data_IF_126247792692
#
_entry.id   IF_126247792692
#
_cell.length_a   1.000
_cell.length_b   1.000
_cell.length_c   1.000
_cell.angle_alpha   90.00
_cell.angle_beta   90.00
_cell.angle_gamma   90.00
#
_symmetry.space_group_name_H-M   'P 1'
#
loop_
_entity.id
_entity.type
_entity.pdbx_description
1 polymer ?
#
# COMPACT_ATOMS: atom_id res chain seq x y z
N UNK A 1 1.14 24.28 13.77
CA UNK A 1 2.14 22.95 13.43
C UNK A 1 3.39 24.14 12.14
N UNK A 2 4.49 22.79 12.30
CA UNK A 2 5.28 23.43 11.09
C UNK A 2 5.29 21.91 10.23
N UNK A 3 5.62 22.50 9.67
CA UNK A 3 5.73 21.44 8.34
C UNK A 3 6.82 21.68 7.23
N UNK A 4 7.70 20.90 7.03
CA UNK A 4 8.90 20.74 5.79
C UNK A 4 8.44 19.88 5.01
N UNK A 5 8.27 20.16 3.68
CA UNK A 5 7.90 19.20 2.64
C UNK A 5 9.04 19.56 1.44
N UNK A 6 9.74 18.44 1.39
CA UNK A 6 10.25 18.20 -0.14
C UNK A 6 9.49 16.90 -0.88
N UNK A 7 9.82 17.84 -2.14
CA UNK A 7 9.24 16.96 -3.11
C UNK A 7 9.99 17.02 -4.24
N UNK A 8 9.99 15.42 -4.68
CA UNK A 8 11.09 15.05 -5.35
C UNK A 8 10.83 14.77 -6.50
N UNK A 9 10.55 15.32 -7.99
CA UNK A 9 10.61 14.26 -9.31
C UNK A 9 11.84 13.93 -9.62
N UNK A 10 12.17 13.09 -10.63
CA UNK A 10 13.06 12.35 -11.65
C UNK A 10 14.34 11.87 -10.15
N UNK A 11 14.08 11.74 -9.16
CA UNK A 11 15.11 11.47 -8.16
C UNK A 11 15.58 12.87 -7.10
N UNK A 12 16.80 13.44 -7.82
CA UNK A 12 16.80 15.12 -7.29
C UNK A 12 17.13 15.79 -8.63
N UNK A 13 16.46 15.62 -9.42
CA UNK A 13 16.56 16.42 -10.58
C UNK A 13 16.00 17.50 -10.44
N UNK A 14 14.81 17.37 -10.21
CA UNK A 14 13.75 18.62 -9.46
C UNK A 14 13.32 18.63 -8.32
N UNK A 15 13.19 19.50 -7.38
CA UNK A 15 13.25 19.64 -6.33
C UNK A 15 12.44 20.42 -5.65
N UNK A 16 11.39 20.12 -4.50
CA UNK A 16 10.71 21.46 -4.65
C UNK A 16 10.69 21.77 -2.87
N UNK A 17 11.05 22.77 -1.88
CA UNK A 17 10.76 22.74 -0.93
C UNK A 17 9.34 23.35 -0.72
N UNK A 18 8.55 23.35 0.47
CA UNK A 18 7.69 23.84 1.03
C UNK A 18 7.74 23.51 2.56
N UNK A 19 7.84 24.95 3.11
CA UNK A 19 7.21 25.12 4.47
C UNK A 19 6.12 25.80 4.80
N UNK A 20 5.56 24.82 5.79
CA UNK A 20 3.94 25.68 5.52
C UNK A 20 4.09 25.65 7.36
N UNK A 21 3.55 27.19 7.84
CA UNK A 21 3.08 27.36 9.31
C UNK A 21 1.54 27.66 9.65
N UNK A 22 0.82 26.71 10.38
CA UNK A 22 -0.51 26.41 10.61
C UNK A 22 -0.90 26.61 11.88
N UNK A 23 -1.47 27.73 12.03
CA UNK A 23 -2.40 27.87 13.14
C UNK A 23 -3.70 27.32 13.34
N UNK A 24 -4.27 26.50 14.26
CA UNK A 24 -4.95 24.95 14.05
C UNK A 24 -5.05 24.13 12.83
N UNK A 25 -5.94 24.38 12.18
CA UNK A 25 -6.00 23.53 10.86
C UNK A 25 -5.79 25.15 9.52
N UNK A 26 -5.29 26.29 10.07
CA UNK A 26 -5.56 27.73 8.78
C UNK A 26 -4.08 27.51 8.73
N UNK A 27 -3.19 27.41 7.54
CA UNK A 27 -2.01 27.87 6.84
C UNK A 27 -1.97 29.45 7.00
N UNK A 28 -0.99 29.50 7.65
CA UNK A 28 -1.05 31.47 7.24
C UNK A 28 0.30 32.07 6.88
N UNK A 29 1.26 31.20 6.86
CA UNK A 29 2.63 32.05 6.21
C UNK A 29 2.99 30.50 5.41
N UNK A 30 3.75 30.80 4.38
CA UNK A 30 4.12 29.86 3.42
C UNK A 30 5.28 29.95 2.64
N UNK A 31 6.40 29.12 3.20
CA UNK A 31 7.87 29.35 2.02
C UNK A 31 7.77 28.31 0.86
N UNK A 32 8.13 29.33 -0.29
CA UNK A 32 8.01 28.02 -0.98
C UNK A 32 9.26 28.29 -2.15
N UNK A 33 10.17 27.26 -2.52
CA UNK A 33 11.47 27.15 -3.05
C UNK A 33 11.02 27.63 -4.52
N UNK A 34 10.19 27.43 -5.37
CA UNK A 34 9.83 27.97 -6.80
C UNK A 34 9.44 29.22 -6.51
N UNK A 35 9.20 29.93 -5.40
CA UNK A 35 8.39 31.38 -5.33
C UNK A 35 9.87 32.15 -4.61
N UNK A 36 10.70 31.39 -3.65
CA UNK A 36 12.03 31.64 -2.97
C UNK A 36 11.62 32.73 -2.14
N UNK A 37 10.64 33.05 -1.42
CA UNK A 37 10.08 34.20 -0.47
C UNK A 37 9.40 33.38 0.62
N UNK A 38 8.87 33.91 1.45
CA UNK A 38 7.73 34.04 2.10
C UNK A 38 6.44 34.48 1.35
N UNK A 39 5.40 33.64 1.78
CA UNK A 39 4.21 34.43 1.51
C UNK A 39 2.59 34.46 2.74
N UNK A 40 2.10 35.09 3.16
CA UNK A 40 1.28 35.31 3.32
C UNK A 40 -0.21 34.49 3.18
N UNK A 41 -0.53 33.12 3.41
CA UNK A 41 -1.46 32.62 2.98
C UNK A 41 -2.94 33.04 3.30
N UNK A 42 -2.75 33.58 4.19
CA UNK A 42 -3.92 34.19 5.23
C UNK A 42 -3.86 35.60 6.22
N UNK A 43 -5.03 36.53 6.59
CA UNK A 43 -4.03 37.77 6.95
C UNK A 43 -3.45 37.89 8.12
N UNK A 44 -3.28 36.78 9.02
CA UNK A 44 -2.61 36.63 10.47
C UNK A 44 -1.24 36.18 9.96
N UNK A 45 -1.11 36.34 8.39
CA UNK A 45 0.43 35.78 7.83
C UNK A 45 0.72 37.11 7.75
N UNK A 46 0.07 38.11 7.39
CA UNK A 46 0.91 39.47 6.57
C UNK A 46 2.11 40.14 7.19
N UNK A 47 1.93 40.43 7.93
CA UNK A 47 3.08 40.94 9.18
C UNK A 47 4.33 40.23 9.00
N UNK A 48 3.78 38.92 9.26
CA UNK A 48 5.19 37.84 9.58
C UNK A 48 5.47 37.76 8.24
N UNK A 49 5.05 37.25 7.32
CA UNK A 49 5.85 37.38 5.55
C UNK A 49 6.86 38.71 5.51
N UNK A 50 5.79 39.95 5.51
CA UNK A 50 6.92 40.91 5.32
C UNK A 50 8.14 40.73 6.33
N UNK A 51 7.85 40.73 7.68
CA UNK A 51 9.18 40.81 8.78
C UNK A 51 10.43 39.82 8.08
N UNK A 52 9.84 38.21 7.71
CA UNK A 52 11.04 37.57 7.35
C UNK A 52 11.15 37.92 6.04
N UNK A 53 10.78 38.12 5.34
CA UNK A 53 11.34 38.30 3.94
C UNK A 53 12.75 39.86 3.84
N UNK A 54 11.71 40.65 5.35
CA UNK A 54 12.94 41.74 4.78
C UNK A 54 14.09 41.33 5.91
N UNK A 55 14.06 40.13 6.74
CA UNK A 55 15.71 39.45 6.94
C UNK A 55 16.40 38.69 5.67
N UNK A 56 17.01 39.33 5.28
CA UNK A 56 18.49 38.53 4.49
C UNK A 56 18.53 37.10 4.65
N UNK A 57 19.24 37.44 6.16
CA UNK A 57 19.41 35.91 6.46
C UNK A 57 19.03 34.67 6.94
N UNK A 58 17.97 34.89 7.45
CA UNK A 58 16.58 34.15 7.14
C UNK A 58 16.40 33.60 5.73
N UNK A 59 15.80 34.72 5.08
CA UNK A 59 15.05 34.53 3.44
C UNK A 59 16.55 33.44 2.98
N UNK A 60 17.88 33.85 3.16
CA UNK A 60 19.24 32.75 2.17
C UNK A 60 18.99 31.39 2.91
N UNK A 61 18.54 31.36 5.04
CA UNK A 61 19.08 29.89 5.00
C UNK A 61 17.45 29.23 4.60
N UNK A 62 16.10 29.70 4.16
CA UNK A 62 15.23 28.94 3.66
C UNK A 62 15.52 28.34 2.31
N UNK A 63 16.46 29.40 1.38
CA UNK A 63 16.47 28.84 0.53
C UNK A 63 17.74 27.74 0.48
N UNK A 64 18.87 27.77 1.05
CA UNK A 64 19.81 27.13 1.51
C UNK A 64 18.98 25.68 1.97
N UNK A 65 17.95 25.68 2.51
CA UNK A 65 17.21 24.07 3.03
C UNK A 65 16.86 23.61 1.84
N UNK A 66 16.84 23.74 0.76
CA UNK A 66 16.22 22.80 -0.54
C UNK A 66 17.80 22.09 -0.76
N UNK A 67 18.96 22.50 -0.75
CA UNK A 67 20.16 21.77 -1.05
C UNK A 67 20.44 20.97 0.25
N UNK A 68 20.64 21.52 1.64
CA UNK A 68 21.72 21.49 2.93
C UNK A 68 20.09 20.35 3.49
N UNK A 69 18.78 20.13 3.52
CA UNK A 69 17.73 19.28 3.75
C UNK A 69 17.35 18.70 3.21
N UNK A 70 16.43 19.48 1.55
CA UNK A 70 15.83 18.26 1.06
C UNK A 70 16.74 17.26 -0.08
N UNK A 71 17.59 17.63 -0.32
CA UNK A 71 18.83 16.85 -1.58
C UNK A 71 19.68 16.65 -0.24
N UNK A 72 19.80 17.03 0.77
CA UNK A 72 20.84 15.65 2.03
C UNK A 72 20.08 14.78 1.98
N UNK A 73 18.90 15.06 2.73
CA UNK A 73 18.11 13.84 3.16
C UNK A 73 17.65 12.62 2.19
N UNK A 74 17.86 13.20 1.06
CA UNK A 74 16.93 12.19 0.54
C UNK A 74 18.40 11.29 -0.39
N UNK A 75 19.48 11.93 -0.46
CA UNK A 75 20.54 11.36 -0.71
C UNK A 75 20.93 10.11 1.05
N UNK A 76 20.68 10.31 1.69
CA UNK A 76 20.72 9.45 2.59
C UNK A 76 19.92 8.27 2.85
N UNK A 77 18.48 9.22 2.78
CA UNK A 77 17.31 8.07 2.60
C UNK A 77 17.57 6.83 1.23
N UNK A 78 18.35 7.47 -0.02
CA UNK A 78 18.28 6.79 -0.83
C UNK A 78 19.37 5.37 -0.76
N UNK A 79 19.51 4.96 0.68
CA UNK A 79 20.31 3.91 0.91
C UNK A 79 19.43 3.29 1.39
N UNK A 80 18.58 3.54 1.89
CA UNK A 80 17.35 2.91 2.98
C UNK A 80 16.10 2.81 2.62
N UNK A 81 15.15 3.93 2.58
CA UNK A 81 14.04 3.90 2.14
C UNK A 81 13.91 4.01 0.94
N UNK A 82 14.41 4.47 -0.34
CA UNK A 82 14.03 4.41 -1.60
C UNK A 82 14.35 2.74 -2.21
N UNK A 83 15.29 2.82 -1.80
CA UNK A 83 15.58 0.92 -1.55
C UNK A 83 15.07 0.16 -1.54
N UNK A 84 13.80 0.46 0.05
CA UNK A 84 13.31 -1.01 0.80
C UNK A 84 12.02 -1.16 -0.48
N UNK A 85 12.44 -2.76 -0.43
CA UNK A 85 11.22 -3.58 -0.80
C UNK A 85 11.13 -4.84 -0.52
N UNK A 86 9.28 -5.05 -0.05
CA UNK A 86 9.33 -6.10 0.63
C UNK A 86 8.25 -6.95 -0.06
N UNK A 87 8.46 -8.36 -0.14
CA UNK A 87 7.79 -8.97 -1.02
C UNK A 87 6.46 -9.14 -0.45
N UNK A 88 5.41 -9.20 -1.28
CA UNK A 88 3.85 -9.32 -0.57
C UNK A 88 3.98 -10.69 -0.17
N UNK A 89 3.14 -11.15 0.72
CA UNK A 89 2.30 -12.46 1.16
C UNK A 89 0.56 -12.67 -0.39
N UNK A 90 0.86 -13.42 -0.93
CA UNK A 90 0.06 -13.46 -1.57
C UNK A 90 -1.13 -14.55 -0.93
N UNK A 91 -2.68 -14.85 -0.91
CA UNK A 91 -3.29 -15.91 -0.70
C UNK A 91 -4.65 -15.44 -1.35
N UNK A 92 -5.48 -16.61 -1.66
CA UNK A 92 -6.59 -17.06 -2.09
C UNK A 92 -7.64 -17.55 -1.31
N UNK A 93 -8.92 -16.98 -0.95
CA UNK A 93 -9.44 -17.56 0.12
C UNK A 93 -10.76 -17.43 -0.82
N UNK A 94 -11.86 -18.09 -1.00
CA UNK A 94 -13.24 -18.45 -0.95
C UNK A 94 -13.97 -17.48 -0.06
N UNK A 95 -14.63 -16.25 -0.46
CA UNK A 95 -15.73 -15.46 0.22
C UNK A 95 -17.11 -15.80 0.59
N UNK A 96 -17.73 -15.30 1.28
CA UNK A 96 -19.54 -15.95 0.63
C UNK A 96 -20.23 -14.17 0.89
N UNK A 97 -20.51 -14.36 0.22
CA UNK A 97 -22.11 -13.47 -0.19
C UNK A 97 -23.28 -13.48 1.02
N UNK A 98 -23.49 -12.82 2.02
CA UNK A 98 -24.83 -13.05 2.29
C UNK A 98 -25.95 -13.20 1.47
N UNK A 99 -26.39 -12.49 0.65
CA UNK A 99 -27.34 -12.86 -0.45
C UNK A 99 -27.72 -14.36 -0.78
N UNK A 100 -26.26 -14.94 -0.80
CA UNK A 100 -26.31 -16.22 -2.03
C UNK A 100 -26.27 -17.17 -0.85
N UNK A 101 -25.14 -17.44 -0.30
CA UNK A 101 -24.91 -18.87 0.77
C UNK A 101 -23.99 -19.57 0.16
N UNK A 102 -23.42 -18.92 -0.95
CA UNK A 102 -22.75 -19.95 -1.84
C UNK A 102 -21.15 -18.70 -2.02
N UNK A 103 -20.22 -19.34 -2.33
CA UNK A 103 -19.27 -19.30 -2.28
C UNK A 103 -18.77 -18.29 -4.15
N UNK A 104 -19.41 -17.25 -4.09
CA UNK A 104 -19.42 -16.38 -5.65
C UNK A 104 -18.23 -15.60 -5.35
N UNK A 105 -17.66 -15.89 -4.46
CA UNK A 105 -16.63 -14.27 -4.46
C UNK A 105 -15.13 -15.16 -4.25
N UNK A 106 -13.88 -15.09 -4.76
CA UNK A 106 -12.72 -15.12 -4.88
C UNK A 106 -12.21 -14.02 -4.22
N UNK A 107 -11.12 -13.83 -3.26
CA UNK A 107 -10.42 -12.71 -2.59
C UNK A 107 -8.92 -13.21 -2.73
N UNK A 108 -8.11 -12.66 -3.48
CA UNK A 108 -7.31 -12.29 -3.37
C UNK A 108 -6.66 -11.11 -2.22
N UNK A 109 -5.55 -11.82 -1.36
CA UNK A 109 -5.03 -11.06 -0.38
C UNK A 109 -4.26 -11.18 -0.67
N UNK A 110 -3.63 -9.76 -0.49
CA UNK A 110 -1.74 -9.29 -0.98
C UNK A 110 -1.62 -8.21 -0.05
N UNK A 111 -1.07 -8.88 0.93
CA UNK A 111 -0.24 -8.29 2.54
C UNK A 111 0.95 -8.05 2.26
N UNK A 112 1.60 -7.31 3.60
CA UNK A 112 2.98 -7.00 3.89
C UNK A 112 4.01 -6.49 2.86
N UNK A 113 3.22 -5.45 2.01
CA UNK A 113 4.37 -5.09 1.16
C UNK A 113 4.78 -3.88 0.85
N UNK A 114 5.93 -3.48 0.32
CA UNK A 114 6.43 -2.12 -0.16
C UNK A 114 7.37 -2.26 -1.05
N UNK A 115 6.98 -1.20 -2.03
CA UNK A 115 6.73 -0.02 -2.16
C UNK A 115 4.39 -0.70 -2.30
N UNK A 116 3.93 0.71 -2.37
CA UNK A 116 3.04 0.71 -2.69
C UNK A 116 2.34 0.93 -4.12
N UNK A 117 3.47 0.23 -4.74
CA UNK A 117 3.39 0.52 -6.54
C UNK A 117 3.30 -1.49 -7.21
N UNK A 118 1.63 -2.08 -7.04
CA UNK A 118 1.93 -3.60 -7.42
C UNK A 118 0.63 -3.07 -8.61
N UNK A 119 0.40 -4.32 -8.58
CA UNK A 119 -0.37 -4.44 -10.49
C UNK A 119 -0.74 -6.06 -9.73
N UNK A 120 -2.09 -6.21 -9.81
CA UNK A 120 -2.97 -7.67 -9.58
C UNK A 120 -3.92 -7.84 -10.34
N UNK A 121 -4.17 -9.19 -11.32
CA UNK A 121 -4.69 -9.29 -11.75
C UNK A 121 -5.04 -11.20 -11.94
N UNK A 122 -6.17 -11.12 -12.13
CA UNK A 122 -6.95 -12.69 -12.14
C UNK A 122 -6.83 -13.35 -13.67
N UNK A 123 -6.42 -14.44 -13.43
CA UNK A 123 -6.76 -15.44 -14.48
C UNK A 123 -7.66 -16.52 -14.16
N UNK A 124 -8.59 -16.94 -15.44
CA UNK A 124 -9.15 -18.65 -15.01
C UNK A 124 -8.96 -19.75 -16.57
N UNK A 125 -8.27 -20.41 -16.38
CA UNK A 125 -8.12 -21.40 -17.21
C UNK A 125 -6.82 -20.68 -18.03
N UNK A 126 -6.02 -20.49 -17.41
CA UNK A 126 -4.76 -19.36 -17.75
C UNK A 126 -5.68 -17.81 -19.15
N UNK A 127 -6.99 -17.79 -19.13
CA UNK A 127 -6.97 -16.59 -19.40
C UNK A 127 -7.39 -15.40 -18.48
N UNK A 128 -6.60 -14.13 -18.88
CA UNK A 128 -7.08 -13.26 -17.90
C UNK A 128 -8.53 -12.98 -17.89
N UNK A 129 -8.48 -12.39 -16.95
CA UNK A 129 -10.44 -12.12 -16.64
C UNK A 129 -10.19 -10.76 -16.42
N UNK A 130 -11.43 -10.03 -16.11
CA UNK A 130 -11.03 -8.49 -16.43
C UNK A 130 -12.54 -8.23 -15.71
N UNK A 131 -13.61 -8.71 -15.98
CA UNK A 131 -14.87 -8.96 -15.70
C UNK A 131 -15.23 -9.24 -14.30
N UNK A 132 -16.32 -8.21 -13.45
CA UNK A 132 -16.54 -8.85 -12.32
C UNK A 132 -15.49 -8.63 -11.14
N UNK A 133 -14.31 -8.05 -11.60
CA UNK A 133 -12.81 -7.49 -10.60
C UNK A 133 -13.75 -6.35 -9.82
N UNK A 134 -13.32 -6.45 -8.54
CA UNK A 134 -13.43 -5.29 -7.40
C UNK A 134 -12.00 -5.63 -6.47
N UNK A 135 -11.37 -3.74 -6.93
CA UNK A 135 -10.55 -4.00 -5.90
C UNK A 135 -10.26 -2.95 -4.91
N UNK A 136 -10.06 -3.30 -3.27
CA UNK A 136 -9.99 -1.90 -2.24
C UNK A 136 -8.86 -0.99 -3.00
N UNK A 137 -9.16 0.45 -2.60
CA UNK A 137 -7.80 1.11 -2.47
C UNK A 137 -6.73 0.62 -2.16
N UNK A 138 -5.42 1.09 -2.01
CA UNK A 138 -4.47 0.69 -1.68
C UNK A 138 -4.43 1.26 0.24
N UNK A 139 -4.48 -0.21 1.07
CA UNK A 139 -3.84 0.36 2.63
C UNK A 139 -2.73 0.53 2.89
N UNK A 140 -2.85 1.75 4.04
CA UNK A 140 -1.46 1.54 4.49
C UNK A 140 -1.90 1.01 6.20
N UNK A 141 -0.56 0.40 6.54
CA UNK A 141 -0.96 -0.85 7.86
C UNK A 141 -0.37 0.06 8.76
N UNK A 142 0.74 1.46 8.70
CA UNK A 142 0.98 1.99 9.11
C UNK A 142 2.39 1.52 10.01
N UNK A 143 3.12 0.41 9.44
CA UNK A 143 3.87 -0.19 9.97
C UNK A 143 5.01 -0.32 9.09
N UNK A 144 5.18 0.74 7.80
CA UNK A 144 5.69 0.59 6.46
C UNK A 144 5.35 -0.67 5.42
N UNK A 145 4.50 -1.17 5.64
CA UNK A 145 3.38 -2.07 4.48
C UNK A 145 2.77 -1.24 4.30
N UNK A 146 1.91 -2.11 3.10
CA UNK A 146 0.53 -1.91 2.20
C UNK A 146 0.19 -3.27 2.36
N UNK A 147 -1.21 -3.08 1.98
CA UNK A 147 -2.34 -4.23 1.60
C UNK A 147 -2.99 -4.14 0.65
N UNK A 148 -3.65 -4.57 -0.39
CA UNK A 148 -4.64 -4.42 -1.40
C UNK A 148 -5.60 -5.87 -1.13
N UNK A 149 -6.89 -5.59 -1.41
CA UNK A 149 -7.52 -6.90 -1.59
C UNK A 149 -8.34 -7.15 -3.44
N UNK A 150 -8.27 -7.77 -3.76
CA UNK A 150 -8.49 -8.08 -5.09
C UNK A 150 -9.36 -9.36 -5.34
N UNK A 151 -11.04 -8.81 -5.58
CA UNK A 151 -11.84 -9.77 -5.33
C UNK A 151 -12.20 -9.76 -6.89
N UNK A 152 -13.07 -11.16 -7.58
CA UNK A 152 -13.40 -11.73 -8.74
C UNK A 152 -14.75 -12.38 -8.35
N UNK A 153 -15.91 -11.59 -8.72
CA UNK A 153 -17.04 -12.93 -8.36
C UNK A 153 -16.87 -13.97 -10.13
N UNK A 154 -17.44 -15.25 -9.50
CA UNK A 154 -17.32 -16.00 -10.30
C UNK A 154 -18.42 -16.72 -9.88
N UNK A 155 -18.86 -18.07 -10.58
CA UNK A 155 -19.38 -18.81 -10.95
C UNK A 155 -18.74 -20.51 -11.35
N UNK A 156 -18.47 -20.32 -10.03
CA UNK A 156 -17.64 -21.99 -9.84
C UNK A 156 -18.07 -23.41 -10.70
N UNK A 157 -17.14 -23.58 -12.14
CA UNK A 157 -17.39 -24.88 -12.43
C UNK A 157 -16.14 -26.10 -12.18
N UNK A 158 -16.75 -27.03 -12.01
CA UNK A 158 -15.82 -28.29 -11.46
C UNK A 158 -14.82 -28.23 -12.32
N UNK A 159 -13.45 -28.22 -11.72
CA UNK A 159 -12.13 -28.47 -12.71
C UNK A 159 -12.24 -26.63 -12.94
N UNK A 160 -12.67 -25.55 -12.76
CA UNK A 160 -11.46 -24.60 -13.40
C UNK A 160 -10.90 -24.45 -11.60
N UNK A 161 -9.09 -23.44 -13.02
CA UNK A 161 -8.26 -23.50 -11.63
C UNK A 161 -8.42 -21.55 -12.14
N UNK A 162 -8.77 -21.17 -10.69
CA UNK A 162 -8.31 -19.42 -10.96
C UNK A 162 -6.58 -19.14 -10.54
N UNK A 163 -6.24 -18.05 -10.63
CA UNK A 163 -4.73 -17.74 -10.80
C UNK A 163 -4.83 -16.64 -10.33
N UNK A 164 -4.47 -15.96 -9.45
CA UNK A 164 -4.07 -14.72 -9.15
C UNK A 164 -2.45 -13.95 -9.12
N UNK A 165 -2.56 -13.44 -10.27
CA UNK A 165 -1.07 -13.08 -10.74
C UNK A 165 -0.66 -11.79 -10.16
N UNK A 166 0.80 -11.17 -9.47
CA UNK A 166 0.98 -10.15 -8.76
C UNK A 166 2.32 -9.87 -9.29
N UNK A 167 2.36 -8.62 -9.72
CA UNK A 167 3.93 -7.87 -9.86
C UNK A 167 3.69 -6.46 -9.33
N UNK A 168 5.10 -7.13 -8.69
CA UNK A 168 5.63 -5.94 -7.66
C UNK A 168 7.05 -5.92 -8.02
N UNK A 169 7.60 -4.30 -7.49
CA UNK A 169 8.88 -4.15 -7.43
C UNK A 169 9.98 -5.10 -7.03
N UNK A 170 9.36 -5.83 -5.94
CA UNK A 170 10.62 -7.00 -5.12
C UNK A 170 11.07 -8.03 -5.96
N UNK A 171 12.08 -8.67 -5.25
CA UNK A 171 13.09 -9.54 -6.20
C UNK A 171 12.17 -10.63 -6.69
N UNK A 172 10.83 -11.09 -5.70
CA UNK A 172 10.42 -12.83 -6.24
C UNK A 172 9.32 -12.36 -6.99
N UNK A 173 9.26 -11.15 -7.36
CA UNK A 173 7.99 -10.92 -8.77
C UNK A 173 8.50 -11.30 -10.04
N UNK A 174 7.11 -12.18 -11.35
CA UNK A 174 6.17 -12.01 -10.55
C UNK A 174 5.79 -13.36 -9.71
N UNK A 175 4.57 -13.03 -8.77
CA UNK A 175 3.72 -13.92 -7.71
C UNK A 175 2.53 -14.71 -8.75
N UNK A 176 2.31 -15.89 -8.36
CA UNK A 176 1.18 -16.64 -8.61
C UNK A 176 0.75 -17.35 -7.89
N UNK A 177 -0.58 -17.77 -7.87
CA UNK A 177 -1.23 -18.11 -6.41
C UNK A 177 -2.45 -18.71 -7.39
N UNK A 178 -2.21 -20.45 -7.56
CA UNK A 178 -3.19 -21.23 -7.72
C UNK A 178 -4.74 -20.95 -7.09
N UNK A 179 -5.75 -21.36 -7.28
CA UNK A 179 -7.06 -21.80 -6.08
C UNK A 179 -7.67 -22.62 -7.16
N UNK A 180 -8.39 -23.79 -6.87
CA UNK A 180 -8.86 -25.25 -7.58
C UNK A 180 -10.24 -25.02 -6.83
N UNK A 181 -11.31 -25.41 -7.72
CA UNK A 181 -12.65 -25.65 -7.18
C UNK A 181 -12.72 -26.86 -7.00
N UNK A 182 -12.39 -27.15 -5.48
CA UNK A 182 -12.30 -28.49 -5.02
C UNK A 182 -13.73 -29.57 -4.72
N UNK A 183 -14.18 -30.23 -4.54
CA UNK A 183 -15.03 -30.86 -4.46
C UNK A 183 -15.55 -30.81 -2.62
N UNK A 184 -16.57 -29.71 -2.41
CA UNK A 184 -16.63 -30.28 -0.92
C UNK A 184 -16.47 -31.00 -0.06
N UNK A 185 -16.30 -32.39 -0.63
CA UNK A 185 -16.84 -33.82 -0.20
C UNK A 185 -15.01 -33.97 0.96
N UNK A 186 -13.71 -33.32 0.52
CA UNK A 186 -12.72 -33.38 1.26
C UNK A 186 -12.61 -32.85 2.52
N UNK A 187 -13.22 -31.86 3.19
CA UNK A 187 -13.14 -31.37 4.09
C UNK A 187 -13.93 -31.53 5.61
N UNK A 188 -14.80 -32.43 5.27
CA UNK A 188 -15.55 -33.31 5.94
C UNK A 188 -15.47 -34.47 6.84
N UNK A 189 -14.33 -35.19 5.79
CA UNK A 189 -13.85 -36.70 6.54
C UNK A 189 -12.58 -36.59 7.86
N UNK A 190 -12.49 -35.90 8.63
CA UNK A 190 -11.68 -36.28 9.94
C UNK A 190 -12.60 -36.12 11.03
N UNK A 191 -13.50 -36.30 10.82
CA UNK A 191 -13.82 -37.53 12.85
C UNK A 191 -13.97 -38.89 12.80
N UNK A 192 -12.71 -38.80 14.04
CA UNK A 192 -12.87 -39.97 15.15
C UNK A 192 -12.81 -41.19 14.51
N UNK A 193 -11.62 -41.93 14.41
CA UNK A 193 -11.09 -43.00 14.23
C UNK A 193 -10.45 -43.32 15.70
N UNK A 194 -10.82 -43.29 16.67
CA UNK A 194 -10.33 -43.78 18.09
C UNK A 194 -10.84 -45.46 18.00
N UNK A 195 -10.58 -46.42 17.18
CA UNK A 195 -10.79 -47.74 17.55
C UNK A 195 -10.17 -48.09 19.16
N UNK A 196 -10.87 -48.02 19.69
CA UNK A 196 -10.88 -48.76 21.28
C UNK A 196 -10.76 -50.44 21.30
N UNK A 197 -10.40 -51.00 20.94
CA UNK A 197 -10.62 -52.43 20.96
C UNK A 197 -9.97 -52.84 22.49
N UNK A 198 -11.19 -52.59 23.50
CA UNK A 198 -11.15 -53.46 24.86
C UNK A 198 -11.84 -55.20 24.04
N UNK A 199 -10.83 -55.48 24.54
CA UNK A 199 -10.96 -57.45 24.89
C UNK A 199 -11.00 -57.71 25.96
N UNK A 200 -12.20 -57.83 26.52
CA UNK A 200 -12.73 -58.88 27.66
C UNK A 200 -12.80 -59.86 27.65
N UNK A 201 -11.57 -60.61 28.81
CA UNK A 201 -12.14 -61.93 29.38
C UNK A 201 -12.93 -62.77 28.76
N UNK A 202 -12.11 -64.23 28.87
CA UNK A 202 -12.57 -65.59 28.57
C UNK A 202 -11.63 -66.23 29.27
N UNK A 203 -12.26 -66.44 30.28
CA UNK A 203 -12.42 -67.77 31.46
C UNK A 203 -10.65 -68.12 32.14
#
# INVERSE_FOLDING_TARGET
>A
QLKGQCYFTNGTERVRLVIRLIYNREEFVRFDSDVGEFQAVTELGRHIAEDWNGQKDVLEQKRAELDTVCRHNYQVEALTTLQRRVEPRVTISPSRTEVLNHHNLLVCSVTDFYPGQIKVRWFRNDQEERAGIVSTPLIRNGDWTYQILVMLEMTPQRGDVYTCHVEHPSPQSPITVQWRTHSESAQSKMLCGIGSFVLGLIF
#
